data_IF_403853943652
#
_entry.id   IF_403853943652
#
_cell.length_a   1.000
_cell.length_b   1.000
_cell.length_c   1.000
_cell.angle_alpha   90.00
_cell.angle_beta   90.00
_cell.angle_gamma   90.00
#
_symmetry.space_group_name_H-M   'P 1'
#
loop_
_entity.id
_entity.type
_entity.pdbx_description
1 polymer ?
#
# COMPACT_ATOMS: atom_id res chain seq x y z
N UNK A 1 -10.42 23.55 -14.74
CA UNK A 1 -10.15 22.22 -14.75
C UNK A 1 -9.60 21.56 -14.09
N UNK A 2 -10.39 20.17 -13.64
CA UNK A 2 -10.05 19.43 -12.19
C UNK A 2 -8.51 18.44 -12.98
N UNK A 3 -7.52 18.02 -12.55
CA UNK A 3 -6.22 17.39 -13.11
C UNK A 3 -6.16 15.75 -12.01
N UNK A 4 -6.06 14.87 -12.21
CA UNK A 4 -5.66 13.95 -11.05
C UNK A 4 -4.51 13.08 -11.40
N UNK A 5 -3.80 13.10 -10.73
CA UNK A 5 -2.70 12.54 -10.79
C UNK A 5 -2.12 11.70 -9.49
N UNK A 6 -1.54 10.38 -10.20
CA UNK A 6 -1.45 8.92 -9.13
C UNK A 6 -0.29 9.60 -8.65
N UNK A 7 0.19 9.10 -7.49
CA UNK A 7 1.27 9.60 -6.74
C UNK A 7 1.81 8.12 -5.54
N UNK A 8 2.97 7.62 -6.03
CA UNK A 8 3.17 6.41 -5.88
C UNK A 8 4.15 6.56 -4.49
N UNK A 9 3.91 6.48 -3.79
CA UNK A 9 4.66 6.36 -2.06
C UNK A 9 5.09 5.32 -1.17
N UNK A 10 5.18 4.09 -2.49
CA UNK A 10 6.42 3.14 -2.05
C UNK A 10 5.32 1.57 -1.81
N UNK A 11 5.41 1.08 -0.68
CA UNK A 11 5.07 -0.06 -0.40
C UNK A 11 4.89 -0.87 0.74
N UNK A 12 4.47 -1.71 0.67
CA UNK A 12 4.51 -2.38 1.86
C UNK A 12 3.86 -3.91 1.89
N UNK A 13 4.33 -5.17 2.52
CA UNK A 13 3.63 -6.21 3.01
C UNK A 13 3.07 -6.01 3.83
N UNK A 14 1.64 -7.18 3.81
CA UNK A 14 0.87 -7.40 4.49
C UNK A 14 0.33 -8.89 4.73
N UNK A 15 -0.26 -9.59 5.67
CA UNK A 15 -0.85 -10.90 5.78
C UNK A 15 -1.92 -10.96 4.68
N UNK A 16 -1.31 -11.66 4.26
CA UNK A 16 -2.88 -12.49 2.91
C UNK A 16 -4.07 -13.14 3.27
N UNK A 17 -4.18 -13.25 4.97
CA UNK A 17 -4.77 -13.77 5.56
C UNK A 17 -6.17 -12.54 5.83
N UNK A 18 -5.38 -10.98 5.96
CA UNK A 18 -5.91 -9.79 6.07
C UNK A 18 -6.90 -9.32 4.93
N UNK A 19 -5.98 -9.69 3.68
CA UNK A 19 -6.89 -9.42 2.92
C UNK A 19 -8.07 -10.31 1.84
N UNK A 20 -7.50 -11.64 1.94
CA UNK A 20 -8.27 -12.47 1.17
C UNK A 20 -10.15 -12.92 2.46
N UNK A 21 -9.56 -12.66 3.55
CA UNK A 21 -10.65 -12.91 4.42
C UNK A 21 -10.78 -14.82 4.33
N UNK A 22 -12.26 -14.97 4.40
CA UNK A 22 -12.84 -16.35 3.43
C UNK A 22 -12.57 -17.23 2.67
N UNK A 23 -11.93 -16.28 1.79
CA UNK A 23 -11.60 -17.00 0.14
C UNK A 23 -10.50 -17.92 0.21
N UNK A 24 -10.53 -18.56 -0.16
CA UNK A 24 -9.72 -19.97 -0.15
C UNK A 24 -8.38 -19.83 -1.25
N UNK A 25 -7.33 -20.32 -0.31
CA UNK A 25 -5.76 -19.93 -0.91
C UNK A 25 -5.59 -20.40 -1.96
N UNK A 26 -6.30 -21.58 -2.67
CA UNK A 26 -6.80 -21.99 -3.88
C UNK A 26 -7.24 -21.78 -4.95
N UNK A 27 -8.14 -20.34 -4.72
CA UNK A 27 -8.62 -19.53 -5.39
C UNK A 27 -7.99 -18.59 -6.02
N UNK A 28 -7.35 -18.08 -5.18
CA UNK A 28 -6.09 -16.47 -5.54
C UNK A 28 -4.84 -16.75 -5.28
N UNK A 29 -4.33 -17.58 -4.91
CA UNK A 29 -2.81 -17.82 -5.27
C UNK A 29 -2.56 -17.84 -6.62
N UNK A 30 -3.08 -18.15 -7.36
CA UNK A 30 -2.66 -18.04 -9.01
C UNK A 30 -2.19 -16.35 -9.57
N UNK A 31 -3.25 -15.60 -8.34
CA UNK A 31 -3.52 -14.36 -9.09
C UNK A 31 -2.16 -13.35 -8.36
N UNK A 32 -1.56 -13.56 -7.32
CA UNK A 32 -1.31 -12.89 -6.47
C UNK A 32 -0.01 -13.18 -5.91
N UNK A 33 1.01 -12.78 -6.08
CA UNK A 33 2.53 -13.04 -5.14
C UNK A 33 2.30 -12.91 -4.06
N UNK A 34 3.23 -14.03 -3.36
CA UNK A 34 3.16 -14.17 -2.14
C UNK A 34 4.24 -13.98 -1.54
N UNK A 35 5.12 -13.56 -0.36
CA UNK A 35 6.49 -14.32 -0.02
C UNK A 35 6.28 -15.29 0.95
N UNK A 36 7.40 -15.83 1.47
CA UNK A 36 7.39 -17.23 2.21
C UNK A 36 7.08 -16.72 3.76
N UNK A 37 6.42 -15.67 3.88
CA UNK A 37 5.79 -15.38 5.03
C UNK A 37 4.23 -15.31 5.00
N UNK A 38 3.76 -15.32 3.83
CA UNK A 38 2.25 -15.88 3.38
C UNK A 38 1.96 -13.95 3.27
N UNK A 39 2.46 -13.20 2.97
CA UNK A 39 2.40 -11.84 2.90
C UNK A 39 2.07 -11.62 1.53
N UNK A 40 0.89 -10.43 1.08
CA UNK A 40 0.98 -10.04 -0.30
C UNK A 40 1.94 -8.77 -0.41
N UNK A 41 2.48 -8.27 -1.44
CA UNK A 41 3.23 -6.61 -1.73
C UNK A 41 1.61 -5.47 -2.03
N UNK A 42 1.98 -4.52 -1.07
CA UNK A 42 0.62 -3.71 -1.09
C UNK A 42 1.09 -2.17 -1.51
N UNK A 43 0.70 -1.80 -2.46
CA UNK A 43 1.64 -0.34 -3.31
C UNK A 43 0.71 0.52 -2.55
N UNK A 44 1.30 1.38 -2.20
CA UNK A 44 0.63 3.00 -1.46
C UNK A 44 0.76 4.02 -2.56
N UNK A 45 -0.49 4.16 -3.55
CA UNK A 45 -0.68 4.87 -4.17
C UNK A 45 -2.26 6.16 -3.92
N UNK A 46 -1.11 7.44 -4.11
CA UNK A 46 -2.04 8.36 -3.64
C UNK A 46 -2.68 9.06 -4.67
N UNK A 47 -3.80 10.01 -4.16
CA UNK A 47 -3.81 10.72 -5.47
C UNK A 47 -3.79 12.19 -5.08
N UNK A 48 -3.28 13.25 -6.28
CA UNK A 48 -3.42 14.26 -5.70
C UNK A 48 -4.32 15.10 -7.13
N UNK A 49 -5.11 15.95 -6.38
CA UNK A 49 -5.86 16.68 -7.35
C UNK A 49 -5.94 18.19 -7.49
N UNK A 50 -6.14 18.30 -9.22
CA UNK A 50 -5.06 19.77 -8.59
C UNK A 50 -7.07 20.79 -9.30
N UNK A 51 -7.32 21.29 -8.80
CA UNK A 51 -8.64 22.29 -9.05
C UNK A 51 -8.68 23.68 -8.73
N UNK A 52 -8.29 24.01 -10.19
CA UNK A 52 -8.18 25.67 -10.10
C UNK A 52 -6.58 26.28 -9.01
N UNK A 53 -6.56 26.99 -7.51
CA UNK A 53 -5.61 27.33 -7.42
C UNK A 53 -5.44 26.18 -6.17
N UNK A 54 -6.28 25.21 -6.01
CA UNK A 54 -6.16 24.26 -4.80
C UNK A 54 -5.62 22.87 -5.33
N UNK A 55 -4.56 22.68 -4.49
CA UNK A 55 -3.73 20.74 -5.03
C UNK A 55 -4.67 20.07 -3.60
N UNK A 56 -5.31 19.02 -3.58
CA UNK A 56 -5.52 18.14 -2.42
C UNK A 56 -4.89 17.06 -2.97
N UNK A 57 -4.23 16.35 -1.54
CA UNK A 57 -3.81 15.00 -1.61
C UNK A 57 -5.05 14.32 -0.73
N UNK A 58 -4.96 13.26 -1.49
CA UNK A 58 -5.85 11.97 -0.85
C UNK A 58 -5.03 10.65 -0.76
N UNK A 59 -4.85 10.69 0.82
CA UNK A 59 -4.10 9.95 1.42
C UNK A 59 -2.62 10.36 1.60
N UNK A 60 -1.61 10.01 2.91
CA UNK A 60 -0.21 10.62 2.77
C UNK A 60 1.00 9.51 3.14
N UNK A 61 -0.02 8.03 2.68
CA UNK A 61 1.10 6.95 3.21
C UNK A 61 1.67 6.68 4.33
N UNK A 62 2.53 5.37 4.68
CA UNK A 62 2.63 4.97 6.34
C UNK A 62 3.33 5.96 6.79
N UNK A 63 4.23 6.82 6.41
CA UNK A 63 5.34 7.59 7.13
C UNK A 63 6.13 7.17 7.38
N UNK A 64 7.21 7.32 8.50
CA UNK A 64 8.22 7.14 9.14
C UNK A 64 8.48 6.65 10.94
N UNK A 65 6.82 6.36 10.95
CA UNK A 65 7.14 6.63 12.61
C UNK A 65 6.60 5.29 13.29
N UNK A 66 6.85 4.08 12.10
CA UNK A 66 6.47 2.46 12.34
C UNK A 66 7.25 2.26 13.43
N UNK A 67 7.47 1.15 14.47
CA UNK A 67 8.24 0.72 15.36
C UNK A 67 8.94 -0.35 14.69
N UNK A 68 10.19 -0.90 15.49
CA UNK A 68 10.73 -1.54 14.89
C UNK A 68 10.37 -2.88 14.66
N UNK A 69 9.22 -3.34 15.22
CA UNK A 69 8.53 -4.70 15.45
C UNK A 69 7.57 -4.28 14.26
N UNK A 70 6.80 -3.26 14.28
CA UNK A 70 5.92 -2.90 12.93
C UNK A 70 6.40 -2.86 11.46
N UNK A 71 8.25 -2.39 11.76
CA UNK A 71 8.70 -2.60 10.25
C UNK A 71 9.06 -3.92 10.16
N UNK A 72 8.92 -5.12 10.64
CA UNK A 72 9.23 -6.39 10.67
C UNK A 72 8.18 -6.84 10.19
N UNK A 73 7.21 -6.74 10.31
CA UNK A 73 5.86 -7.25 10.16
C UNK A 73 5.42 -6.56 8.78
N UNK A 74 5.54 -5.64 8.24
CA UNK A 74 5.11 -5.03 7.16
C UNK A 74 5.91 -4.82 6.15
N UNK A 75 7.34 -4.43 6.64
CA UNK A 75 8.48 -4.54 5.67
C UNK A 75 8.21 -3.30 4.57
N UNK A 76 7.82 -1.82 5.44
CA UNK A 76 7.92 -1.08 4.16
C UNK A 76 9.16 -1.05 3.32
N UNK A 77 8.45 -0.30 2.13
CA UNK A 77 9.87 0.27 1.43
C UNK A 77 10.14 1.82 2.12
N UNK A 78 11.27 2.16 1.27
CA UNK A 78 11.25 3.74 2.12
C UNK A 78 10.27 5.00 2.07
N UNK A 79 10.44 5.76 2.55
CA UNK A 79 9.77 6.85 2.92
C UNK A 79 9.56 7.68 1.69
N UNK A 80 8.84 7.98 0.91
CA UNK A 80 8.79 8.34 -0.31
C UNK A 80 7.75 9.62 -0.24
N UNK A 81 7.73 10.34 1.01
CA UNK A 81 6.60 11.12 1.20
C UNK A 81 7.36 12.21 2.37
#
# INVERSE_FOLDING_TARGET
>A
MKQIYPVPAGFYWSDSGAFMGVLPYALWSKKSEIDERFRRKLNLNLLLIQSGNRNILIDTGLGNRLSAKQREIYQPSEFLL
#
